data_IF_830692518806
#
_entry.id   IF_830692518806
#
_cell.length_a   1.000
_cell.length_b   1.000
_cell.length_c   1.000
_cell.angle_alpha   90.00
_cell.angle_beta   90.00
_cell.angle_gamma   90.00
#
_symmetry.space_group_name_H-M   'P 1'
#
loop_
_entity.id
_entity.type
_entity.pdbx_description
1 polymer ?
#
# COMPACT_ATOMS: atom_id res chain seq x y z
N UNK A 1 12.53 -8.57 17.43
CA UNK A 1 12.57 -9.36 15.92
C UNK A 1 12.06 -8.55 14.97
N UNK A 2 12.03 -7.68 14.01
CA UNK A 2 11.14 -7.77 12.61
C UNK A 2 11.39 -8.33 11.90
N UNK A 3 10.26 -9.15 11.30
CA UNK A 3 9.73 -10.36 10.49
C UNK A 3 10.46 -9.65 9.06
N UNK A 4 11.05 -10.40 7.88
CA UNK A 4 11.75 -10.22 6.65
C UNK A 4 9.89 -10.29 6.15
N UNK A 5 10.09 -9.52 4.98
CA UNK A 5 8.90 -9.36 3.69
C UNK A 5 8.10 -10.68 4.19
N UNK A 6 8.77 -11.65 3.58
CA UNK A 6 8.29 -13.11 3.12
C UNK A 6 7.47 -13.92 4.99
N UNK A 7 8.34 -13.55 5.47
CA UNK A 7 7.84 -13.88 7.22
C UNK A 7 6.65 -12.79 7.42
N UNK A 8 6.66 -11.61 6.79
CA UNK A 8 5.09 -11.39 7.37
C UNK A 8 4.36 -11.67 6.76
N UNK A 9 4.20 -11.84 4.93
CA UNK A 9 3.27 -12.22 4.15
C UNK A 9 2.70 -14.16 5.00
N UNK A 10 4.49 -14.74 5.01
CA UNK A 10 3.23 -15.89 5.70
C UNK A 10 3.06 -16.15 7.00
N UNK A 11 3.24 -15.16 7.73
CA UNK A 11 2.69 -15.26 9.38
C UNK A 11 1.21 -14.66 9.28
N UNK A 12 1.17 -13.37 8.28
CA UNK A 12 -0.31 -12.95 7.97
C UNK A 12 -1.30 -13.71 7.37
N UNK A 13 -0.80 -14.65 6.15
CA UNK A 13 -1.47 -16.02 5.77
C UNK A 13 -1.96 -17.35 6.81
N UNK A 14 -0.77 -17.46 7.62
CA UNK A 14 -1.50 -18.04 8.70
C UNK A 14 -1.74 -17.90 10.17
N UNK A 15 -2.44 -16.08 9.94
CA UNK A 15 -3.01 -15.75 11.55
C UNK A 15 -2.52 -15.25 11.96
N UNK A 16 -1.14 -15.56 12.28
CA UNK A 16 -0.41 -15.50 13.48
C UNK A 16 -0.04 -13.70 13.37
N UNK A 17 -0.27 -12.59 12.37
CA UNK A 17 -0.34 -11.65 12.86
C UNK A 17 -1.20 -10.62 12.34
N UNK A 18 -1.82 -9.77 12.48
CA UNK A 18 -2.98 -8.79 12.07
C UNK A 18 -1.98 -8.09 10.79
N UNK A 19 -3.46 -7.95 10.10
CA UNK A 19 -2.78 -6.89 8.72
C UNK A 19 -2.25 -5.84 8.96
N UNK A 20 -2.84 -5.09 10.24
CA UNK A 20 -2.06 -3.62 11.10
C UNK A 20 -0.43 -3.86 11.08
N UNK A 21 0.46 -5.46 11.77
CA UNK A 21 1.58 -5.29 11.74
C UNK A 21 2.29 -6.04 10.71
N UNK A 22 1.62 -6.74 9.76
CA UNK A 22 1.97 -6.65 8.57
C UNK A 22 1.96 -5.32 7.62
N UNK A 23 1.22 -4.64 7.36
CA UNK A 23 1.50 -3.42 7.09
C UNK A 23 3.17 -2.42 7.52
N UNK A 24 2.70 -2.31 9.16
CA UNK A 24 4.40 -2.22 9.67
C UNK A 24 4.91 -2.99 9.33
N UNK A 25 5.09 -4.37 9.33
CA UNK A 25 6.81 -4.94 8.85
C UNK A 25 7.13 -4.43 7.36
N UNK A 26 5.96 -4.75 6.45
CA UNK A 26 6.50 -4.29 5.04
C UNK A 26 7.00 -3.05 5.24
N UNK A 27 6.47 -1.96 5.76
CA UNK A 27 7.09 -0.60 5.55
C UNK A 27 8.21 -0.42 6.30
N UNK A 28 8.72 -1.19 7.41
CA UNK A 28 9.96 -1.21 7.58
C UNK A 28 10.94 -1.57 7.54
N UNK A 29 10.82 -2.42 6.48
CA UNK A 29 11.22 -3.59 5.56
C UNK A 29 11.93 -2.77 4.80
N UNK A 30 11.20 -1.62 4.15
CA UNK A 30 12.11 -0.56 3.15
C UNK A 30 12.59 0.61 3.73
N UNK A 31 12.06 1.14 4.57
CA UNK A 31 12.50 2.37 5.10
C UNK A 31 13.86 2.99 5.28
N UNK A 32 15.03 1.96 5.20
CA UNK A 32 16.33 2.01 5.09
C UNK A 32 17.33 1.62 4.55
N UNK A 33 16.30 1.11 2.57
CA UNK A 33 17.18 0.81 1.98
C UNK A 33 18.24 2.08 1.38
N UNK A 34 19.43 2.13 1.90
CA UNK A 34 20.22 3.66 1.91
C UNK A 34 20.68 3.53 0.72
N UNK A 35 20.84 2.39 -0.28
CA UNK A 35 22.03 2.29 -1.74
C UNK A 35 21.24 1.44 -2.82
N UNK A 36 20.78 1.91 -4.20
CA UNK A 36 20.60 0.86 -5.13
C UNK A 36 21.04 -0.42 -4.92
N UNK A 37 22.17 -0.73 -5.08
CA UNK A 37 23.22 -1.87 -4.51
C UNK A 37 21.69 -3.11 -3.47
N UNK A 38 21.27 -2.48 -2.27
CA UNK A 38 20.57 -3.09 -1.67
C UNK A 38 19.20 -3.07 -1.98
N UNK A 39 18.69 -2.22 -2.77
CA UNK A 39 17.52 -2.51 -3.30
C UNK A 39 17.45 -3.76 -4.10
N UNK A 40 18.80 -3.92 -5.29
CA UNK A 40 19.07 -4.98 -6.34
C UNK A 40 18.76 -6.04 -5.24
N UNK A 41 19.64 -6.29 -4.31
CA UNK A 41 19.19 -7.55 -3.65
C UNK A 41 17.96 -7.88 -3.00
N UNK A 42 17.04 -7.04 -2.60
CA UNK A 42 15.61 -6.89 -2.33
C UNK A 42 14.62 -7.29 -3.64
N UNK A 43 15.80 -7.12 -5.04
CA UNK A 43 14.52 -7.47 -5.84
C UNK A 43 14.42 -8.57 -6.51
N UNK A 44 15.30 -9.79 -5.95
CA UNK A 44 14.98 -11.13 -6.11
C UNK A 44 13.65 -11.88 -5.96
N UNK A 45 13.13 -11.76 -4.85
CA UNK A 45 11.65 -11.55 -4.23
C UNK A 45 10.59 -11.26 -5.40
N UNK A 46 10.89 -10.72 -6.10
CA UNK A 46 9.71 -10.19 -7.51
C UNK A 46 8.84 -10.89 -8.09
N UNK A 47 9.08 -12.03 -7.93
CA UNK A 47 8.38 -13.17 -8.65
C UNK A 47 8.15 -14.39 -7.76
N UNK A 48 8.00 -14.59 -6.32
CA UNK A 48 7.77 -15.73 -5.52
C UNK A 48 6.34 -15.59 -5.19
N UNK A 49 6.02 -14.22 -4.34
CA UNK A 49 4.65 -14.20 -3.38
C UNK A 49 3.99 -13.12 -4.37
N UNK A 50 2.48 -13.64 -4.82
CA UNK A 50 1.11 -12.91 -5.44
C UNK A 50 0.65 -12.36 -4.06
N UNK A 51 1.27 -10.98 -3.74
CA UNK A 51 0.82 -9.64 -2.96
C UNK A 51 0.80 -8.55 -3.41
N UNK A 52 -0.21 -8.37 -3.73
CA UNK A 52 -0.22 -6.88 -4.81
C UNK A 52 0.17 -6.02 -3.65
N UNK A 53 -0.79 -6.10 -2.68
CA UNK A 53 -0.81 -4.67 -1.74
C UNK A 53 1.18 -4.72 -1.43
N UNK A 54 1.69 -5.87 -0.96
CA UNK A 54 2.98 -5.57 -0.11
C UNK A 54 4.25 -5.44 -1.48
N UNK A 55 3.84 -5.97 -2.93
CA UNK A 55 4.67 -5.31 -4.03
C UNK A 55 4.78 -3.60 -3.76
N UNK A 56 2.88 -3.11 -4.02
CA UNK A 56 2.99 -1.91 -4.52
C UNK A 56 3.38 -1.06 -3.48
N UNK A 57 3.58 -1.69 -2.06
CA UNK A 57 3.97 -0.60 -1.11
C UNK A 57 5.87 -0.69 -1.11
N UNK A 58 6.06 -1.79 -1.55
CA UNK A 58 7.92 -1.84 -1.63
C UNK A 58 7.51 -0.96 -3.00
N UNK A 59 7.51 -1.16 -4.17
CA UNK A 59 7.68 -0.38 -5.54
C UNK A 59 7.32 1.44 -4.78
N UNK A 60 6.52 1.64 -3.78
CA UNK A 60 6.14 3.04 -3.65
C UNK A 60 7.49 3.50 -2.81
N UNK A 61 7.96 2.69 -1.59
CA UNK A 61 9.20 3.28 -0.91
C UNK A 61 10.13 3.61 -1.79
N UNK A 62 10.66 2.32 -2.56
CA UNK A 62 12.09 2.14 -3.12
C UNK A 62 11.82 3.30 -4.31
N UNK A 63 10.93 3.96 -4.75
CA UNK A 63 10.77 5.07 -5.90
C UNK A 63 10.70 6.11 -5.30
N UNK A 64 10.11 6.18 -4.17
CA UNK A 64 10.24 7.57 -3.03
C UNK A 64 11.43 8.20 -2.45
N UNK A 65 11.84 9.58 -2.55
CA UNK A 65 13.26 9.82 -1.57
C UNK A 65 13.16 9.31 -0.89
N UNK A 66 14.23 9.29 0.55
CA UNK A 66 14.54 8.62 1.41
C UNK A 66 13.44 8.49 2.00
N UNK A 67 12.95 7.99 2.63
CA UNK A 67 11.94 8.47 4.16
C UNK A 67 12.76 7.83 5.53
N UNK A 68 13.14 8.89 6.18
CA UNK A 68 13.01 8.36 7.47
C UNK A 68 12.38 7.37 8.54
N UNK A 69 13.01 6.65 9.54
CA UNK A 69 12.26 5.90 10.01
C UNK A 69 10.93 6.44 10.60
N UNK A 70 11.00 7.87 11.25
CA UNK A 70 10.57 8.80 12.30
C UNK A 70 9.16 8.55 11.17
N UNK A 71 9.68 9.45 10.18
CA UNK A 71 8.47 9.47 8.77
C UNK A 71 7.67 8.51 8.17
N UNK A 72 8.39 6.90 8.17
CA UNK A 72 7.59 6.39 8.38
C UNK A 72 6.58 6.06 9.50
N UNK A 73 7.30 6.05 10.68
CA UNK A 73 6.45 5.71 11.72
C UNK A 73 4.93 7.00 11.86
N UNK A 74 5.75 7.97 12.00
CA UNK A 74 4.32 9.57 11.99
C UNK A 74 3.61 9.60 10.88
N UNK A 75 4.09 9.06 9.82
CA UNK A 75 2.83 9.94 8.86
C UNK A 75 2.43 8.47 7.49
N UNK A 76 3.24 7.41 7.06
CA UNK A 76 3.15 6.81 6.58
C UNK A 76 2.78 5.63 6.60
N UNK A 77 2.31 5.13 8.30
CA UNK A 77 2.11 3.94 8.66
C UNK A 77 0.68 4.36 8.88
N UNK A 78 0.45 5.40 9.55
CA UNK A 78 -0.87 6.21 9.90
C UNK A 78 -1.53 6.72 8.42
N UNK A 79 -1.21 6.58 7.31
CA UNK A 79 -2.00 6.55 6.43
C UNK A 79 -1.80 5.35 5.97
N UNK A 80 -1.39 4.39 5.69
CA UNK A 80 -1.77 3.03 5.68
C UNK A 80 -2.77 2.81 6.28
N UNK A 81 -2.63 2.67 7.72
CA UNK A 81 -3.68 2.38 8.50
C UNK A 81 -5.35 2.98 8.37
N UNK A 82 -4.98 4.66 8.19
CA UNK A 82 -6.50 4.83 7.68
C UNK A 82 -7.08 4.36 6.41
N UNK A 83 -6.39 4.03 5.48
CA UNK A 83 -7.25 3.13 4.42
C UNK A 83 -7.58 2.27 4.82
N UNK A 84 -7.14 1.10 5.74
CA UNK A 84 -7.42 0.03 6.25
C UNK A 84 -8.72 -0.13 7.08
N UNK A 85 -8.15 0.87 7.71
CA UNK A 85 -10.08 1.09 8.81
C UNK A 85 -10.95 2.07 7.60
N UNK A 86 -10.68 2.60 6.66
CA UNK A 86 -11.15 3.31 5.65
C UNK A 86 -11.73 4.40 6.62
N UNK A 87 -10.83 4.96 7.07
CA UNK A 87 -10.93 6.43 7.88
C UNK A 87 -10.65 7.36 6.91
N UNK A 88 -11.95 7.96 5.70
CA UNK A 88 -11.46 8.89 4.94
C UNK A 88 -10.98 10.22 5.91
N UNK A 89 -11.50 10.47 6.99
CA UNK A 89 -10.97 12.23 7.70
C UNK A 89 -9.56 11.97 8.39
N UNK A 90 -9.22 10.81 8.66
CA UNK A 90 -8.02 10.42 8.92
C UNK A 90 -7.12 10.12 7.83
N UNK A 91 -7.45 9.61 6.73
CA UNK A 91 -6.73 9.53 5.25
C UNK A 91 -6.14 10.88 5.16
N UNK A 92 -7.26 12.11 4.76
CA UNK A 92 -7.01 13.30 4.26
C UNK A 92 -5.96 14.70 5.18
N UNK A 93 -6.37 14.00 6.48
CA UNK A 93 -5.13 14.71 7.33
C UNK A 93 -3.93 13.97 6.76
N UNK A 94 -3.70 12.69 6.90
CA UNK A 94 -2.46 12.16 6.79
C UNK A 94 -1.74 12.75 5.01
N UNK A 95 -2.85 12.74 4.25
CA UNK A 95 -2.79 13.15 2.95
C UNK A 95 -1.92 14.36 2.64
N UNK A 96 -2.22 15.25 3.38
CA UNK A 96 -1.68 16.96 3.62
C UNK A 96 0.10 17.03 3.51
N UNK A 97 0.58 15.53 3.78
CA UNK A 97 2.07 15.77 4.15
C UNK A 97 2.49 15.11 2.92
N UNK A 98 3.48 16.59 2.62
CA UNK A 98 3.90 16.03 1.22
C UNK A 98 5.06 15.11 0.51
N UNK A 99 5.19 13.69 1.91
CA UNK A 99 5.88 12.83 1.09
C UNK A 99 4.19 11.53 1.33
N UNK A 100 3.51 11.92 1.03
CA UNK A 100 1.81 11.27 1.40
C UNK A 100 1.37 11.78 -0.27
N UNK A 101 1.87 12.84 -1.30
CA UNK A 101 1.54 13.04 -2.26
C UNK A 101 2.44 12.11 -3.69
N UNK A 102 3.46 11.80 -3.12
CA UNK A 102 4.34 11.37 -4.11
C UNK A 102 3.39 10.06 -5.16
N UNK A 103 3.28 10.29 -6.49
CA UNK A 103 2.71 8.43 -6.85
C UNK A 103 2.89 7.95 -7.11
N UNK A 104 3.73 7.17 -6.68
CA UNK A 104 3.97 5.63 -5.72
C UNK A 104 3.46 5.47 -5.09
N UNK A 105 3.32 6.51 -3.59
CA UNK A 105 2.69 6.25 -2.57
C UNK A 105 0.86 5.78 -2.69
N UNK A 106 0.59 7.06 -3.73
CA UNK A 106 -0.89 7.03 -4.01
C UNK A 106 -1.61 5.65 -4.88
N UNK A 107 -0.33 5.40 -5.47
CA UNK A 107 -0.87 3.68 -6.23
C UNK A 107 -0.53 2.75 -4.98
N UNK A 108 0.07 2.55 -4.18
CA UNK A 108 -0.17 1.37 -3.02
C UNK A 108 -1.14 2.12 -2.23
N UNK A 109 -1.38 3.07 -2.16
CA UNK A 109 -2.80 3.66 -0.73
C UNK A 109 -4.18 3.20 -2.03
N UNK A 110 -4.20 3.40 -3.53
CA UNK A 110 -4.88 2.58 -4.37
C UNK A 110 -5.47 0.93 -4.24
N UNK A 111 -4.31 0.21 -4.65
CA UNK A 111 -4.01 -1.01 -4.03
C UNK A 111 -4.34 -1.72 -2.93
N UNK A 112 -4.50 -0.99 -1.91
CA UNK A 112 -4.62 -1.20 -0.42
C UNK A 112 -5.89 -1.00 -0.31
N UNK A 113 -7.06 0.01 -0.76
CA UNK A 113 -8.23 0.42 -0.70
C UNK A 113 -8.45 -0.81 -1.51
N UNK A 114 -7.96 -1.06 -2.91
CA UNK A 114 -8.99 -2.24 -3.82
C UNK A 114 -8.69 -3.56 -2.88
N UNK A 115 -7.85 -3.58 -2.14
CA UNK A 115 -7.62 -5.11 -1.50
C UNK A 115 -8.60 -5.55 0.08
N UNK A 116 -8.83 -3.82 0.51
CA UNK A 116 -9.60 -4.10 2.05
C UNK A 116 -11.28 -3.82 1.00
N UNK A 117 -11.46 -3.98 -0.39
CA UNK A 117 -13.07 -3.55 -0.51
C UNK A 117 -13.56 -2.13 -0.32
N UNK A 118 -12.67 -1.49 -0.26
CA UNK A 118 -12.99 0.68 0.49
C UNK A 118 -13.56 1.35 -1.25
N UNK A 119 -14.73 1.36 -1.24
CA UNK A 119 -15.73 1.92 -2.38
C UNK A 119 -15.19 3.63 -2.09
N UNK A 120 -15.62 4.02 -0.66
CA UNK A 120 -15.53 5.26 -0.43
C UNK A 120 -13.76 5.67 -0.62
N UNK A 121 -12.67 5.42 -0.24
CA UNK A 121 -11.57 5.64 -0.32
C UNK A 121 -11.19 5.20 -1.55
N UNK A 122 -11.54 4.18 -2.72
CA UNK A 122 -11.20 4.18 -4.19
C UNK A 122 -11.98 5.61 -5.23
N UNK A 123 -12.99 5.53 -4.55
CA UNK A 123 -13.55 7.12 -5.33
C UNK A 123 -12.72 7.84 -4.98
N UNK A 124 -12.60 8.32 -3.79
CA UNK A 124 -11.84 9.56 -3.35
C UNK A 124 -10.57 9.87 -3.94
N UNK A 125 -9.80 8.73 -3.54
CA UNK A 125 -8.53 8.77 -4.69
C UNK A 125 -7.94 8.73 -6.33
N UNK A 126 -9.58 8.24 -6.81
CA UNK A 126 -9.34 8.67 -8.17
C UNK A 126 -9.46 9.90 -8.36
N UNK A 127 -11.06 10.55 -7.92
CA UNK A 127 -11.53 11.97 -7.72
C UNK A 127 -10.08 12.82 -7.58
N UNK A 128 -9.80 12.88 -6.85
CA UNK A 128 -8.64 14.29 -6.24
C UNK A 128 -7.46 13.64 -6.98
N UNK A 129 -7.24 12.44 -7.12
CA UNK A 129 -5.60 12.23 -8.28
C UNK A 129 -5.95 11.42 -9.73
N UNK A 130 -6.42 12.31 -10.60
CA UNK A 130 -6.58 11.93 -11.95
C UNK A 130 -5.73 11.07 -12.84
N UNK A 131 -4.40 10.98 -12.12
CA UNK A 131 -3.27 10.11 -12.40
C UNK A 131 -3.26 8.75 -12.37
N UNK A 132 -4.05 8.72 -11.09
CA UNK A 132 -4.67 7.17 -10.70
C UNK A 132 -4.84 6.45 -11.36
N UNK A 133 -5.15 5.07 -11.53
CA UNK A 133 -5.82 3.99 -12.94
C UNK A 133 -5.90 2.98 -11.84
N UNK A 134 -7.60 2.35 -11.86
CA UNK A 134 -7.36 1.26 -11.71
C UNK A 134 -6.90 -0.35 -12.50
N UNK A 135 -6.34 0.23 -13.52
CA UNK A 135 -5.94 -0.42 -14.53
C UNK A 135 -4.25 -1.03 -14.64
N UNK A 136 -3.89 0.02 -13.22
CA UNK A 136 -2.81 -0.48 -12.82
C UNK A 136 -2.06 -2.36 -12.15
N UNK A 137 -1.15 -2.67 -12.61
CA UNK A 137 -1.03 -4.15 -12.27
C UNK A 137 -1.27 -4.54 -11.05
N UNK A 138 -0.51 -4.32 -9.72
CA UNK A 138 -0.91 -4.22 -8.70
C UNK A 138 -2.53 -4.06 -7.92
N UNK A 139 -2.99 -2.83 -8.58
CA UNK A 139 -4.61 -2.46 -7.89
C UNK A 139 -5.13 -3.88 -8.74
N UNK A 140 -5.29 -4.17 -10.15
CA UNK A 140 -6.15 -4.89 -10.85
C UNK A 140 -6.02 -5.84 -10.48
N UNK A 141 -4.98 -6.68 -10.03
CA UNK A 141 -4.22 -7.92 -9.09
C UNK A 141 -5.25 -7.87 -8.02
N UNK A 142 -4.73 -6.68 -6.81
CA UNK A 142 -6.05 -6.66 -5.90
C UNK A 142 -7.66 -6.93 -5.95
N UNK A 143 -7.78 -6.22 -6.95
CA UNK A 143 -9.30 -6.09 -7.13
C UNK A 143 -9.73 -7.61 -7.84
N UNK A 144 -9.20 -8.31 -8.85
CA UNK A 144 -9.50 -9.61 -8.92
C UNK A 144 -9.52 -10.41 -7.92
N UNK A 145 -8.84 -10.51 -6.65
CA UNK A 145 -8.75 -10.92 -5.21
C UNK A 145 -10.20 -10.64 -4.44
N UNK A 146 -10.93 -9.43 -4.70
CA UNK A 146 -11.93 -9.04 -3.68
C UNK A 146 -13.05 -9.77 -4.35
N UNK A 147 -13.94 -9.45 -3.10
CA UNK A 147 -15.40 -9.70 -3.57
C UNK A 147 -15.90 -8.19 -4.13
N UNK A 148 -16.22 -8.42 -5.26
CA UNK A 148 -17.01 -6.87 -5.74
C UNK A 148 -18.84 -6.66 -5.35
N UNK A 149 -18.66 -6.18 -4.42
CA UNK A 149 -19.99 -5.29 -3.52
C UNK A 149 -20.92 -4.62 -4.70
N UNK A 150 -21.61 -4.08 -4.45
CA UNK A 150 -22.63 -2.99 -4.83
C UNK A 150 -22.02 -1.34 -5.21
N UNK A 151 -21.48 -0.77 -4.27
CA UNK A 151 -20.50 0.22 -4.31
C UNK A 151 -19.35 -0.01 -5.03
N UNK A 152 -18.90 -1.48 -4.56
CA UNK A 152 -17.13 -1.60 -5.58
C UNK A 152 -17.69 -1.28 -6.95
N UNK A 153 -18.89 -1.91 -7.60
CA UNK A 153 -19.36 -2.02 -9.06
C UNK A 153 -19.71 -0.42 -9.23
N UNK A 154 -19.86 0.22 -8.62
CA UNK A 154 -20.39 1.89 -8.87
C UNK A 154 -18.91 2.56 -9.28
N UNK A 155 -17.79 2.05 -8.70
CA UNK A 155 -16.63 2.78 -8.65
C UNK A 155 -16.06 2.38 -9.92
N UNK A 156 -16.02 0.99 -10.13
CA UNK A 156 -15.80 0.48 -11.61
C UNK A 156 -16.28 0.58 -12.86
N UNK A 157 -17.08 1.46 -12.74
CA UNK A 157 -17.83 1.13 -13.55
C UNK A 157 -18.08 3.28 -13.94
N UNK A 158 -17.93 3.64 -13.33
CA UNK A 158 -17.98 5.35 -13.41
C UNK A 158 -16.19 5.72 -13.77
N UNK A 159 -15.21 4.90 -13.79
CA UNK A 159 -13.68 5.51 -13.42
C UNK A 159 -13.03 4.73 -14.59
#
# INVERSE_FOLDING_TARGET
MSLCFDQAYTALRNGRISYEQYLHEVLANFADTRHASHALLKRSWEFSINDPVGNSIREAVLSTPTVSHQDLQTHLLPLYLSVLHSSLPSLRHHLSHPMAQHKPILRSLLTLAASVSSAQILHYLLSAHPTLSLQETNTSLALSYTRRTAPMLDVLYNH
#
